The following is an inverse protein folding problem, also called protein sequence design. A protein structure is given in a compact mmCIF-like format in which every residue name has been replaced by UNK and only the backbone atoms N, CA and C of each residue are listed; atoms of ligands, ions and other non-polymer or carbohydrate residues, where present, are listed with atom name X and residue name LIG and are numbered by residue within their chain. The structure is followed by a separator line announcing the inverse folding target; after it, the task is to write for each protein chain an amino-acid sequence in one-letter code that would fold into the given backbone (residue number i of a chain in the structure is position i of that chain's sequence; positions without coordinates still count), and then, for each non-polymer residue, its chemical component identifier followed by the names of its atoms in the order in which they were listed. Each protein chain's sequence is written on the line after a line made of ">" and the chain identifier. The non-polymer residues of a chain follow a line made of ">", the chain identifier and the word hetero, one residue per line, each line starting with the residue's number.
data_IF_459964424770
#
_entry.id   IF_459964424770
#
_cell.length_a   1.000
_cell.length_b   1.000
_cell.length_c   1.000
_cell.angle_alpha   90.00
_cell.angle_beta   90.00
_cell.angle_gamma   90.00
#
_symmetry.space_group_name_H-M   'P 1'
#
loop_
_entity.id
_entity.type
_entity.pdbx_description
1 polymer ?
#
# COMPACT_ATOMS: atom_id res chain seq x y z
N UNK A 1 -6.72 -66.71 -9.91
CA UNK A 1 -7.50 -66.54 -9.00
C UNK A 1 -7.77 -64.86 -8.09
N UNK A 2 -8.92 -64.59 -8.50
CA UNK A 2 -9.96 -64.28 -8.10
C UNK A 2 -10.04 -63.58 -6.62
N UNK A 3 -11.20 -62.61 -6.24
CA UNK A 3 -12.43 -61.87 -6.14
C UNK A 3 -12.09 -60.18 -5.64
N UNK A 4 -12.47 -59.30 -6.18
CA UNK A 4 -13.84 -58.90 -6.64
C UNK A 4 -14.38 -58.47 -5.77
N UNK A 5 -15.21 -57.09 -5.27
CA UNK A 5 -16.70 -56.37 -4.96
C UNK A 5 -16.43 -55.46 -4.91
N UNK A 6 -17.16 -54.35 -5.90
CA UNK A 6 -18.00 -53.39 -5.96
C UNK A 6 -18.70 -52.44 -4.27
N UNK A 7 -19.35 -51.89 -4.18
CA UNK A 7 -19.93 -51.01 -4.32
C UNK A 7 -20.65 -50.52 -3.15
N UNK A 8 -21.59 -49.14 -2.91
CA UNK A 8 -22.53 -48.82 -2.85
C UNK A 8 -22.75 -47.83 -1.24
N UNK A 9 -23.53 -46.95 -0.86
CA UNK A 9 -23.90 -45.85 -1.76
C UNK A 9 -23.91 -44.67 -0.60
N UNK A 10 -23.69 -43.11 -0.56
CA UNK A 10 -25.03 -42.06 0.08
C UNK A 10 -24.98 -41.96 1.36
N UNK A 11 -24.40 -40.01 1.50
CA UNK A 11 -25.25 -39.16 1.94
C UNK A 11 -25.57 -39.25 3.75
N UNK A 12 -25.68 -38.51 4.60
CA UNK A 12 -25.86 -36.91 4.18
C UNK A 12 -24.79 -36.26 5.52
N UNK A 13 -25.18 -35.09 4.89
CA UNK A 13 -24.30 -33.69 5.41
C UNK A 13 -24.83 -33.94 6.99
N UNK A 14 -23.05 -33.70 7.50
CA UNK A 14 -23.16 -33.00 9.25
C UNK A 14 -22.43 -31.88 9.46
N UNK A 15 -22.95 -30.68 9.79
CA UNK A 15 -22.80 -29.58 9.56
C UNK A 15 -21.34 -29.20 11.00
N UNK A 16 -20.35 -28.98 10.49
CA UNK A 16 -19.04 -28.83 12.02
C UNK A 16 -18.68 -27.42 11.58
N UNK A 17 -19.29 -26.95 12.90
CA UNK A 17 -18.94 -25.45 13.36
C UNK A 17 -17.35 -25.40 13.26
N UNK A 18 -16.77 -24.42 12.59
CA UNK A 18 -15.48 -24.34 12.54
C UNK A 18 -15.33 -23.19 13.54
N UNK A 19 -14.87 -23.53 14.23
CA UNK A 19 -14.01 -22.33 15.71
C UNK A 19 -12.80 -21.90 14.68
N UNK A 20 -13.38 -20.14 14.58
CA UNK A 20 -12.29 -19.17 13.74
C UNK A 20 -10.90 -19.28 15.00
N UNK A 21 -9.89 -19.47 14.92
CA UNK A 21 -8.77 -19.85 15.76
C UNK A 21 -8.10 -18.66 15.57
N UNK A 22 -8.31 -17.63 16.14
CA UNK A 22 -7.76 -15.96 16.18
C UNK A 22 -6.22 -16.53 16.22
N UNK A 23 -5.39 -16.50 14.96
CA UNK A 23 -4.22 -16.83 15.17
C UNK A 23 -3.12 -15.48 15.33
N UNK A 24 -2.51 -15.52 16.71
CA UNK A 24 -1.91 -14.27 17.24
C UNK A 24 -0.88 -13.34 15.81
N UNK A 25 -0.93 -12.06 16.37
CA UNK A 25 -0.16 -11.46 15.27
C UNK A 25 1.47 -11.79 15.19
N UNK A 26 1.95 -12.01 14.12
CA UNK A 26 3.49 -12.44 14.25
C UNK A 26 4.07 -10.77 14.02
N UNK A 27 4.38 -11.01 15.25
CA UNK A 27 5.77 -10.12 15.66
C UNK A 27 6.79 -9.98 14.39
N UNK A 28 7.14 -8.94 13.63
CA UNK A 28 7.88 -9.06 12.61
C UNK A 28 9.46 -8.73 13.13
N UNK A 29 10.40 -9.58 13.04
CA UNK A 29 11.54 -9.77 14.00
C UNK A 29 12.24 -8.91 12.61
N UNK A 30 12.82 -7.73 13.30
CA UNK A 30 13.57 -6.84 13.07
C UNK A 30 14.94 -7.61 12.45
N UNK A 31 15.12 -7.76 11.05
CA UNK A 31 16.54 -7.90 10.87
C UNK A 31 17.54 -7.16 10.81
N UNK A 32 18.39 -7.61 11.87
CA UNK A 32 19.81 -7.06 12.11
C UNK A 32 20.06 -6.98 10.34
N UNK A 33 20.71 -5.40 9.89
CA UNK A 33 21.41 -5.25 9.12
C UNK A 33 22.76 -5.51 9.40
N UNK A 34 23.76 -6.82 8.61
CA UNK A 34 25.08 -6.77 8.86
C UNK A 34 26.05 -7.06 8.08
N UNK A 35 25.73 -5.64 7.38
CA UNK A 35 26.45 -5.16 5.98
C UNK A 35 27.28 -3.51 6.85
N UNK A 36 28.27 -3.51 6.18
CA UNK A 36 28.84 -2.18 5.69
C UNK A 36 28.45 -0.81 5.15
N UNK A 37 27.84 -0.05 6.21
CA UNK A 37 26.59 0.85 5.33
C UNK A 37 27.86 1.96 4.42
N UNK A 38 27.94 1.81 2.94
CA UNK A 38 28.54 2.78 2.67
C UNK A 38 28.02 4.41 2.80
N UNK A 39 28.80 5.30 3.46
CA UNK A 39 28.32 6.51 3.20
C UNK A 39 27.41 6.97 2.57
N UNK A 40 26.02 6.85 2.46
CA UNK A 40 25.39 7.48 1.69
C UNK A 40 25.26 8.44 0.86
N UNK A 41 25.84 8.59 -0.14
CA UNK A 41 25.71 9.79 -0.83
C UNK A 41 24.41 10.61 -0.80
N UNK A 42 24.52 11.97 -1.00
CA UNK A 42 23.44 13.01 -0.78
C UNK A 42 22.38 12.58 -1.76
N UNK A 43 21.08 12.97 -1.99
CA UNK A 43 20.71 12.92 -3.02
C UNK A 43 20.55 14.43 -3.43
N UNK A 44 20.91 14.63 -4.69
CA UNK A 44 20.90 15.95 -5.16
C UNK A 44 19.07 16.52 -4.90
N UNK A 45 19.19 17.76 -5.13
CA UNK A 45 17.59 18.49 -5.18
C UNK A 45 17.42 19.41 -6.44
N UNK A 46 18.26 19.31 -7.46
CA UNK A 46 18.37 19.93 -8.74
C UNK A 46 19.33 19.06 -9.61
N UNK A 47 18.74 19.17 -11.04
CA UNK A 47 19.71 18.11 -12.03
C UNK A 47 21.13 18.58 -11.95
N UNK A 48 21.60 20.07 -12.03
CA UNK A 48 22.90 20.47 -11.77
C UNK A 48 23.41 20.10 -10.90
N UNK A 49 23.29 19.79 -9.92
CA UNK A 49 23.48 19.34 -8.37
C UNK A 49 23.98 17.95 -8.54
N UNK A 50 23.60 17.01 -9.66
CA UNK A 50 23.60 16.21 -9.67
C UNK A 50 25.37 15.46 -10.02
N UNK A 51 25.62 14.39 -9.49
CA UNK A 51 27.07 13.93 -9.95
C UNK A 51 26.64 13.48 -11.56
N UNK A 52 27.87 12.65 -12.14
CA UNK A 52 27.81 11.76 -13.11
C UNK A 52 27.10 10.83 -13.09
N UNK A 53 27.51 10.31 -12.05
CA UNK A 53 26.30 8.99 -11.87
C UNK A 53 24.91 9.09 -11.83
N UNK A 54 24.44 9.93 -10.90
CA UNK A 54 23.11 10.57 -10.60
C UNK A 54 22.33 10.97 -12.10
N UNK A 55 23.18 12.20 -13.04
CA UNK A 55 22.41 12.42 -14.35
C UNK A 55 22.24 10.91 -15.07
N UNK A 56 23.10 10.46 -15.17
CA UNK A 56 23.23 9.14 -16.22
C UNK A 56 21.99 7.88 -15.47
N UNK A 57 21.51 8.16 -14.63
CA UNK A 57 20.59 7.80 -13.62
C UNK A 57 19.56 7.73 -13.75
N UNK A 58 18.81 9.14 -14.03
CA UNK A 58 17.94 10.10 -14.17
C UNK A 58 17.44 9.69 -15.75
N UNK A 59 18.82 10.16 -16.70
CA UNK A 59 18.61 10.31 -17.90
C UNK A 59 18.15 8.87 -18.38
N UNK A 60 18.81 7.79 -18.19
CA UNK A 60 18.44 6.50 -18.68
C UNK A 60 16.96 5.97 -18.23
N UNK A 61 16.64 6.55 -16.98
CA UNK A 61 15.62 5.94 -16.30
C UNK A 61 14.27 6.46 -17.15
N UNK A 62 14.46 7.95 -17.29
CA UNK A 62 13.28 8.70 -18.00
C UNK A 62 13.43 8.31 -19.64
N UNK A 63 14.64 7.23 -20.58
CA UNK A 63 14.32 7.04 -21.28
C UNK A 63 13.24 5.60 -21.13
N UNK A 64 12.83 5.05 -20.29
CA UNK A 64 12.85 3.76 -19.67
C UNK A 64 13.55 2.93 -19.95
N UNK A 65 14.54 3.23 -20.05
CA UNK A 65 15.81 1.61 -20.01
C UNK A 65 15.72 0.95 -18.36
N UNK A 66 15.91 -0.43 -19.04
CA UNK A 66 15.81 -1.42 -17.71
C UNK A 66 17.04 -1.44 -16.70
N UNK A 67 16.85 -1.48 -15.46
CA UNK A 67 17.77 -1.50 -14.31
C UNK A 67 18.69 -2.37 -14.62
N UNK A 68 18.93 -3.27 -15.54
CA UNK A 68 20.33 -3.95 -15.49
C UNK A 68 21.34 -3.47 -16.15
N UNK A 69 21.50 -2.84 -17.42
CA UNK A 69 22.52 -1.84 -17.97
C UNK A 69 22.51 -0.42 -16.95
N UNK A 70 21.49 0.23 -16.28
CA UNK A 70 21.39 1.11 -15.59
C UNK A 70 22.75 0.45 -14.19
N UNK A 71 22.99 -0.51 -13.80
CA UNK A 71 22.93 -0.80 -12.74
C UNK A 71 24.82 -1.05 -12.94
N UNK A 72 24.79 -1.88 -14.35
CA UNK A 72 26.29 -2.14 -14.86
C UNK A 72 27.26 -0.69 -15.32
N UNK A 73 26.32 -0.16 -15.54
CA UNK A 73 27.10 1.45 -15.93
C UNK A 73 27.23 2.31 -14.41
N UNK A 74 26.27 2.20 -13.86
CA UNK A 74 26.56 2.96 -12.39
C UNK A 74 27.43 2.24 -11.81
N UNK A 75 27.96 0.97 -11.60
CA UNK A 75 28.80 0.51 -10.91
C UNK A 75 30.58 0.77 -11.89
N UNK A 76 30.30 0.88 -13.22
CA UNK A 76 31.57 1.19 -13.98
C UNK A 76 31.73 2.77 -13.57
N UNK A 77 30.78 3.64 -12.82
CA UNK A 77 30.86 5.11 -13.20
C UNK A 77 31.51 5.32 -11.32
N UNK A 78 30.60 4.41 -10.68
CA UNK A 78 31.14 4.57 -9.05
C UNK A 78 31.81 3.98 -8.17
N UNK A 79 32.03 2.54 -8.79
CA UNK A 79 32.82 1.34 -8.31
C UNK A 79 31.94 0.50 -7.46
N UNK A 80 30.51 0.80 -7.11
CA UNK A 80 29.72 0.56 -6.50
C UNK A 80 29.07 -0.75 -6.95
N UNK A 81 28.67 -2.03 -6.08
CA UNK A 81 27.70 -2.81 -6.94
C UNK A 81 26.39 -2.51 -5.66
N UNK A 82 25.43 -1.93 -6.39
CA UNK A 82 23.85 -1.65 -5.22
C UNK A 82 23.16 -2.92 -5.62
N UNK A 83 22.75 -3.03 -4.56
CA UNK A 83 21.43 -4.03 -4.42
C UNK A 83 19.99 -4.04 -5.73
N UNK A 84 19.17 -4.40 -5.24
CA UNK A 84 18.00 -4.30 -6.47
C UNK A 84 17.13 -3.35 -6.12
N UNK A 85 17.09 -2.90 -5.08
CA UNK A 85 15.98 -1.67 -4.56
C UNK A 85 16.50 -0.75 -4.73
N UNK A 86 17.98 -0.32 -4.31
CA UNK A 86 19.33 0.70 -4.19
C UNK A 86 19.03 2.44 -5.21
N UNK A 87 18.65 1.32 -6.67
CA UNK A 87 19.03 2.59 -7.66
C UNK A 87 17.45 3.09 -7.97
N UNK A 88 16.73 2.57 -8.26
CA UNK A 88 15.21 2.50 -7.94
C UNK A 88 14.60 3.39 -6.81
N UNK A 89 14.75 2.99 -5.98
CA UNK A 89 14.61 3.98 -4.68
C UNK A 89 15.25 5.52 -4.61
N UNK A 90 16.59 5.18 -5.40
CA UNK A 90 17.74 6.55 -6.05
C UNK A 90 17.10 7.17 -6.76
N UNK A 91 16.58 6.88 -7.61
CA UNK A 91 16.14 7.56 -8.94
C UNK A 91 14.41 8.16 -8.51
N UNK A 92 13.79 7.40 -7.91
CA UNK A 92 12.12 8.04 -7.16
C UNK A 92 12.22 9.13 -6.31
N UNK A 93 13.34 9.28 -5.17
CA UNK A 93 14.18 10.47 -3.96
C UNK A 93 14.48 11.45 -5.12
N UNK A 94 15.42 11.22 -6.26
CA UNK A 94 15.62 12.71 -6.89
C UNK A 94 14.21 12.83 -7.45
N UNK A 95 13.72 12.41 -8.30
CA UNK A 95 12.47 12.54 -8.91
C UNK A 95 11.37 13.70 -8.01
N UNK A 96 11.52 13.22 -6.70
CA UNK A 96 10.87 14.01 -5.89
C UNK A 96 11.33 14.80 -5.30
N UNK A 97 12.54 15.00 -5.63
CA UNK A 97 13.36 16.65 -5.03
C UNK A 97 12.57 17.78 -6.54
N UNK A 98 12.93 16.87 -7.04
CA UNK A 98 13.29 17.63 -8.52
C UNK A 98 11.33 18.02 -8.99
N UNK A 99 10.47 17.77 -8.28
CA UNK A 99 9.25 17.65 -8.62
C UNK A 99 8.63 19.12 -7.43
N UNK A 100 9.11 20.49 -8.03
CA UNK A 100 8.24 21.91 -8.27
C UNK A 100 6.91 21.73 -8.58
N UNK A 101 6.00 21.44 -6.67
CA UNK A 101 4.87 21.95 -7.30
C UNK A 101 4.05 23.30 -7.28
N UNK A 102 3.87 23.70 -7.99
CA UNK A 102 3.78 25.44 -8.43
C UNK A 102 2.84 25.89 -7.16
N UNK A 103 1.96 27.48 -6.71
CA UNK A 103 0.99 27.50 -6.02
C UNK A 103 -0.12 26.61 -6.14
N UNK A 104 -0.79 26.76 -7.58
CA UNK A 104 -2.44 26.62 -8.36
C UNK A 104 -2.12 24.90 -7.91
N UNK A 105 -1.12 24.27 -7.78
CA UNK A 105 -0.94 22.98 -8.10
C UNK A 105 -1.17 22.39 -6.78
N UNK A 106 -0.88 23.02 -6.07
CA UNK A 106 -0.70 23.37 -4.39
C UNK A 106 -1.82 23.50 -3.74
N UNK A 107 -2.97 24.41 -4.22
CA UNK A 107 -4.23 25.06 -3.85
C UNK A 107 -4.96 23.29 -4.57
N UNK A 108 -4.80 23.04 -6.16
CA UNK A 108 -5.94 22.02 -6.75
C UNK A 108 -5.51 20.90 -5.53
N UNK A 109 -4.52 20.38 -5.12
CA UNK A 109 -3.99 19.79 -4.51
C UNK A 109 -4.96 19.29 -3.40
N UNK A 110 -4.84 20.57 -2.75
CA UNK A 110 -5.63 20.70 -1.30
C UNK A 110 -7.57 20.46 -1.79
N UNK A 111 -7.72 21.04 -2.86
CA UNK A 111 -8.95 20.74 -3.08
C UNK A 111 -9.49 19.87 -3.06
N UNK A 112 -8.64 18.84 -4.71
CA UNK A 112 -9.06 17.42 -4.95
C UNK A 112 -9.25 16.39 -3.73
N UNK A 113 -8.00 16.91 -2.78
CA UNK A 113 -7.67 16.05 -1.36
C UNK A 113 -9.02 15.78 -1.02
N UNK A 114 -9.96 17.01 -0.20
CA UNK A 114 -10.48 17.22 0.22
C UNK A 114 -12.25 16.63 -0.60
N UNK A 115 -12.15 17.08 -1.73
CA UNK A 115 -13.69 16.47 -2.44
C UNK A 115 -13.41 15.14 -2.53
N UNK A 116 -12.41 14.30 -2.48
CA UNK A 116 -12.27 12.98 -2.57
C UNK A 116 -12.68 12.59 -1.24
N UNK A 117 -11.92 12.99 0.05
CA UNK A 117 -11.99 12.67 1.50
C UNK A 117 -13.96 12.65 1.76
N UNK A 118 -14.25 13.78 1.23
CA UNK A 118 -15.90 13.87 1.38
C UNK A 118 -16.80 13.05 0.81
N UNK A 119 -16.27 12.40 -0.74
CA UNK A 119 -16.68 11.44 -1.17
C UNK A 119 -16.92 10.07 -0.20
N UNK A 120 -15.97 10.06 -0.31
CA UNK A 120 -15.21 8.79 0.43
C UNK A 120 -16.29 8.57 2.31
N UNK A 121 -15.79 9.65 2.77
CA UNK A 121 -16.95 9.82 4.03
C UNK A 121 -18.18 9.41 3.67
N UNK A 122 -19.05 10.24 2.83
CA UNK A 122 -20.42 9.78 2.08
C UNK A 122 -20.51 8.35 1.81
N UNK A 123 -19.89 8.19 0.73
CA UNK A 123 -19.98 6.63 0.35
C UNK A 123 -19.82 5.80 1.56
N UNK A 124 -19.22 5.80 2.72
CA UNK A 124 -18.67 4.90 3.48
C UNK A 124 -19.72 4.81 4.66
N UNK A 125 -20.70 5.96 5.07
CA UNK A 125 -21.64 5.86 6.23
C UNK A 125 -23.01 5.01 4.83
N UNK A 126 -23.16 4.91 3.58
CA UNK A 126 -24.10 4.33 2.72
C UNK A 126 -23.67 2.96 3.05
N UNK A 127 -22.42 2.42 2.53
CA UNK A 127 -22.12 1.18 2.87
C UNK A 127 -22.22 0.21 4.31
N UNK A 128 -21.87 1.23 4.88
CA UNK A 128 -22.49 1.12 6.70
C UNK A 128 -24.02 0.52 6.67
N UNK A 129 -24.43 1.64 6.28
CA UNK A 129 -26.24 1.27 6.17
C UNK A 129 -26.67 0.06 5.60
N UNK A 130 -25.91 -0.49 3.97
CA UNK A 130 -26.31 -1.53 3.06
C UNK A 130 -26.07 -2.35 4.31
N UNK A 131 -24.56 -2.98 4.83
CA UNK A 131 -24.15 -3.87 5.48
C UNK A 131 -25.12 -3.77 7.08
N UNK A 132 -25.53 -3.06 7.41
CA UNK A 132 -26.31 -3.23 8.82
C UNK A 132 -27.89 -3.98 8.27
N UNK A 133 -28.28 -3.45 7.37
CA UNK A 133 -29.62 -4.27 7.12
C UNK A 133 -29.00 -5.71 6.41
N UNK A 134 -28.09 -5.99 6.12
CA UNK A 134 -27.37 -7.04 5.32
C UNK A 134 -27.71 -8.35 6.86
N UNK A 135 -27.29 -7.69 7.87
CA UNK A 135 -26.59 -8.08 9.17
C UNK A 135 -28.16 -8.24 10.24
N UNK A 136 -29.13 -7.85 9.12
CA UNK A 136 -30.71 -7.84 10.28
C UNK A 136 -30.79 -6.80 11.05
N UNK A 137 -30.17 -5.57 11.07
CA UNK A 137 -30.28 -4.56 11.53
C UNK A 137 -31.36 -3.47 10.53
N UNK A 138 -31.92 -2.66 11.47
CA UNK A 138 -33.05 -1.62 10.60
C UNK A 138 -32.07 -0.88 9.71
N UNK A 139 -32.88 -0.93 8.68
CA UNK A 139 -33.27 0.31 7.44
C UNK A 139 -33.05 1.60 7.64
N UNK A 140 -31.54 2.02 7.46
CA UNK A 140 -31.39 3.44 7.04
C UNK A 140 -30.25 3.58 6.26
N UNK A 141 -30.77 2.72 5.07
CA UNK A 141 -30.15 3.37 3.70
C UNK A 141 -30.76 4.26 3.11
N UNK A 142 -31.99 4.94 3.24
CA UNK A 142 -32.39 6.10 2.95
C UNK A 142 -31.69 7.63 3.58
N UNK A 143 -31.28 7.31 4.54
CA UNK A 143 -30.43 8.59 5.13
C UNK A 143 -29.56 7.73 5.94
N UNK A 144 -28.40 7.39 5.57
CA UNK A 144 -27.05 6.54 6.51
C UNK A 144 -26.41 8.18 7.28
N UNK A 145 -26.43 9.13 7.14
CA UNK A 145 -26.30 10.43 8.40
C UNK A 145 -26.58 10.22 9.32
N UNK A 146 -27.91 9.29 10.13
CA UNK A 146 -28.69 9.16 11.26
C UNK A 146 -27.47 7.89 11.85
N UNK A 147 -26.70 6.97 11.00
CA UNK A 147 -26.00 6.37 12.01
C UNK A 147 -24.71 6.72 11.95
N UNK A 148 -23.89 7.84 11.03
CA UNK A 148 -22.72 8.71 11.53
C UNK A 148 -23.15 9.41 12.76
N UNK A 149 -24.36 9.96 13.20
CA UNK A 149 -24.79 10.84 14.34
C UNK A 149 -24.78 9.67 15.58
N UNK A 150 -24.95 8.45 15.38
CA UNK A 150 -25.47 7.78 16.59
C UNK A 150 -23.90 7.30 16.56
N UNK A 151 -22.96 6.93 15.82
CA UNK A 151 -21.61 6.54 15.99
C UNK A 151 -21.13 7.42 16.83
N UNK A 152 -21.33 8.97 16.72
CA UNK A 152 -20.53 10.21 17.09
C UNK A 152 -21.08 10.31 18.80
N UNK A 153 -21.95 9.84 18.73
CA UNK A 153 -22.62 9.85 20.04
C UNK A 153 -22.65 8.62 20.71
N UNK A 154 -22.24 7.46 20.46
CA UNK A 154 -21.50 6.73 21.25
C UNK A 154 -20.30 6.76 21.28
N UNK A 155 -19.28 7.14 20.34
CA UNK A 155 -17.95 7.24 20.70
C UNK A 155 -17.59 8.08 21.94
N UNK A 156 -18.50 9.44 21.95
CA UNK A 156 -18.40 9.93 22.76
C UNK A 156 -18.51 9.88 24.40
N UNK A 157 -20.16 9.04 24.54
CA UNK A 157 -20.18 8.51 25.50
C UNK A 157 -19.05 7.18 26.05
N UNK A 158 -19.07 6.53 25.38
CA UNK A 158 -17.65 5.56 25.56
C UNK A 158 -16.84 5.87 25.94
N UNK A 159 -16.02 6.66 25.63
CA UNK A 159 -14.82 7.49 26.54
C UNK A 159 -14.62 7.86 27.88
N UNK A 160 -15.29 7.67 28.34
CA UNK A 160 -15.58 8.09 29.71
C UNK A 160 -15.38 7.19 30.82
#
# INVERSE_FOLDING_TARGET
>A
KGKGKEKAAATPDAVSNAVVDTLPPQQKKKRQFKGKTTAARLIPRTYESCDEADRMLVSWRDEKKDWGPIKAEWKRLTGEATAQSTLPNRYARIKTNFAILNEEDNALLIQTKREIEDSFQAQKWTLIANLLVSKGGADHTALPIILQRQWKKLMTKGGA
#
